data_IF_876636502311
#
_entry.id   IF_876636502311
#
_cell.length_a   1.000
_cell.length_b   1.000
_cell.length_c   1.000
_cell.angle_alpha   90.00
_cell.angle_beta   90.00
_cell.angle_gamma   90.00
#
_symmetry.space_group_name_H-M   'P 1'
#
loop_
_entity.id
_entity.type
_entity.pdbx_description
1 polymer ?
#
# COMPACT_ATOMS: atom_id res chain seq x y z
N UNK A 1 -21.45 -12.40 9.47
CA UNK A 1 -21.29 -12.19 9.41
C UNK A 1 -20.46 -11.73 8.55
N UNK A 2 -20.01 -11.81 8.76
CA UNK A 2 -19.55 -11.42 7.92
C UNK A 2 -18.76 -11.45 7.37
N UNK A 3 -18.31 -11.71 6.98
CA UNK A 3 -17.02 -12.25 6.15
C UNK A 3 -16.11 -11.06 6.30
N UNK A 4 -16.70 -9.95 7.15
CA UNK A 4 -15.86 -9.03 6.45
C UNK A 4 -14.40 -8.92 7.46
N UNK A 5 -14.15 -9.95 8.02
CA UNK A 5 -12.80 -9.97 8.66
C UNK A 5 -11.65 -9.69 7.70
N UNK A 6 -11.32 -9.70 6.50
CA UNK A 6 -10.84 -9.32 5.46
C UNK A 6 -10.93 -8.21 4.43
N UNK A 7 -12.14 -7.19 4.89
CA UNK A 7 -12.63 -6.72 3.78
C UNK A 7 -12.16 -5.43 4.90
N UNK A 8 -11.76 -3.96 4.02
CA UNK A 8 -12.11 -2.38 4.56
C UNK A 8 -13.69 -2.01 4.55
N UNK A 9 -14.00 -1.52 5.80
CA UNK A 9 -15.44 -0.57 5.59
C UNK A 9 -14.94 0.40 5.54
N UNK A 10 -15.43 1.52 5.20
CA UNK A 10 -14.94 2.62 4.90
C UNK A 10 -15.88 3.62 4.23
N UNK A 11 -16.46 4.71 4.30
CA UNK A 11 -17.57 5.33 4.27
C UNK A 11 -16.50 6.36 3.06
N UNK A 12 -18.03 6.77 1.95
CA UNK A 12 -17.41 7.11 0.62
C UNK A 12 -16.36 8.26 0.88
N UNK A 13 -16.76 9.66 1.56
CA UNK A 13 -15.86 10.49 1.87
C UNK A 13 -14.22 9.90 2.35
N UNK A 14 -14.31 9.30 3.26
CA UNK A 14 -12.93 8.52 3.54
C UNK A 14 -12.50 8.05 2.27
N UNK A 15 -13.19 7.25 1.52
CA UNK A 15 -12.62 6.26 0.28
C UNK A 15 -11.74 7.61 -0.43
N UNK A 16 -12.60 8.63 -0.93
CA UNK A 16 -11.92 9.50 -1.83
C UNK A 16 -10.36 10.69 -1.14
N UNK A 17 -10.61 10.28 0.14
CA UNK A 17 -9.51 11.48 0.78
C UNK A 17 -8.32 10.33 1.08
N UNK A 18 -8.21 8.80 1.50
CA UNK A 18 -7.84 8.11 0.65
C UNK A 18 -7.20 7.72 -0.43
N UNK A 19 -7.76 7.50 -1.56
CA UNK A 19 -7.12 7.86 -2.72
C UNK A 19 -6.10 8.83 -2.90
N UNK A 20 -6.15 9.92 -2.53
CA UNK A 20 -5.73 10.88 -2.86
C UNK A 20 -4.03 10.97 -1.61
N UNK A 21 -4.58 10.19 -0.71
CA UNK A 21 -3.51 9.94 -0.10
C UNK A 21 -2.31 8.78 -0.70
N UNK A 22 -3.35 7.58 -1.23
CA UNK A 22 -2.64 6.87 -2.41
C UNK A 22 -1.68 7.07 -3.02
N UNK A 23 -2.69 8.19 -3.90
CA UNK A 23 -1.99 8.75 -5.42
C UNK A 23 -0.70 9.62 -4.74
N UNK A 24 -0.46 9.96 -3.80
CA UNK A 24 0.96 10.32 -3.43
C UNK A 24 1.65 9.73 -3.33
N UNK A 25 1.65 8.48 -2.30
CA UNK A 25 2.31 8.07 -1.69
C UNK A 25 2.50 6.54 -3.39
N UNK A 26 2.01 6.55 -4.21
CA UNK A 26 2.11 5.88 -5.24
C UNK A 26 3.37 6.60 -6.19
N UNK A 27 2.96 7.65 -6.19
CA UNK A 27 4.25 8.65 -7.15
C UNK A 27 5.28 9.00 -6.83
N UNK A 28 5.35 8.74 -5.22
CA UNK A 28 6.61 8.97 -4.91
C UNK A 28 7.48 7.41 -4.41
N UNK A 29 6.93 6.44 -5.29
CA UNK A 29 7.32 5.12 -4.61
C UNK A 29 8.30 4.96 -5.52
N UNK A 30 9.57 3.93 -5.19
CA UNK A 30 10.69 4.34 -5.82
C UNK A 30 11.24 2.67 -6.19
N UNK A 31 10.63 1.69 -5.84
CA UNK A 31 10.82 0.36 -5.55
C UNK A 31 9.16 -0.44 -4.48
N UNK A 32 8.98 -1.29 -5.64
CA UNK A 32 7.94 -2.35 -5.00
C UNK A 32 8.72 -4.16 -5.15
N UNK A 33 8.05 -4.37 -4.17
CA UNK A 33 8.81 -6.12 -4.35
C UNK A 33 7.48 -6.67 -3.54
N UNK A 34 7.13 -8.06 -4.17
CA UNK A 34 6.38 -9.14 -3.24
C UNK A 34 6.85 -9.90 -3.41
N UNK A 35 6.88 -10.45 -2.20
CA UNK A 35 7.36 -12.07 -1.66
C UNK A 35 6.32 -12.98 -0.83
N UNK A 36 5.53 -13.73 -1.15
CA UNK A 36 4.42 -14.65 -0.54
C UNK A 36 3.68 -13.19 -0.19
N UNK A 37 3.40 -13.60 1.41
CA UNK A 37 2.22 -12.91 2.07
C UNK A 37 2.88 -11.36 2.46
N UNK A 38 3.66 -11.10 1.56
CA UNK A 38 4.59 -9.90 2.10
C UNK A 38 5.17 -8.91 0.92
N UNK A 39 4.51 -7.73 1.14
CA UNK A 39 4.98 -6.61 0.04
C UNK A 39 6.15 -5.73 0.86
N UNK A 40 7.11 -5.25 0.31
CA UNK A 40 7.40 -4.50 0.63
C UNK A 40 7.98 -3.02 -0.26
N UNK A 41 7.66 -2.03 -0.03
CA UNK A 41 7.79 -0.75 -0.76
C UNK A 41 8.90 0.15 -0.36
N UNK A 42 9.27 0.81 -1.06
CA UNK A 42 10.50 1.82 -0.89
C UNK A 42 9.70 3.02 -1.41
N UNK A 43 10.14 4.44 -0.36
CA UNK A 43 10.17 5.77 -0.63
C UNK A 43 11.02 6.20 -0.59
N UNK A 44 11.18 8.16 -0.60
CA UNK A 44 12.32 8.62 -0.16
C UNK A 44 11.68 9.16 1.18
N UNK A 45 13.14 9.17 1.82
CA UNK A 45 12.83 9.67 3.05
C UNK A 45 11.86 10.56 3.53
N UNK A 46 11.75 11.81 2.84
CA UNK A 46 10.66 12.55 2.87
C UNK A 46 9.03 12.45 2.57
N UNK A 47 8.93 11.00 2.27
CA UNK A 47 7.88 10.67 2.10
C UNK A 47 7.29 9.88 3.69
N UNK A 48 8.01 9.82 5.17
CA UNK A 48 7.84 9.81 6.09
C UNK A 48 6.57 10.00 7.18
N UNK A 49 6.44 11.01 6.82
CA UNK A 49 4.82 11.23 7.13
C UNK A 49 3.60 11.31 6.30
N UNK A 50 3.69 11.01 5.41
CA UNK A 50 2.55 10.32 4.74
C UNK A 50 2.45 8.71 4.80
N UNK A 51 3.52 8.07 4.78
CA UNK A 51 3.78 6.62 4.63
C UNK A 51 3.01 6.29 6.28
N UNK A 52 3.50 7.01 7.35
CA UNK A 52 3.22 6.72 8.88
C UNK A 52 1.80 6.89 8.81
N UNK A 53 1.68 8.40 8.16
CA UNK A 53 -0.48 8.75 7.84
C UNK A 53 -1.39 6.67 7.61
N UNK A 54 -0.67 6.66 6.21
CA UNK A 54 -0.69 5.19 5.21
C UNK A 54 -1.04 4.44 6.27
N UNK A 55 0.07 4.18 7.29
CA UNK A 55 -0.03 2.69 7.87
C UNK A 55 -1.01 3.12 9.26
N UNK A 56 -1.53 4.31 9.67
CA UNK A 56 -2.48 4.43 10.72
C UNK A 56 -3.93 3.92 10.39
N UNK A 57 -3.99 4.80 9.20
CA UNK A 57 -4.85 4.63 8.21
C UNK A 57 -5.59 2.93 7.92
N UNK A 58 -4.59 2.06 7.26
CA UNK A 58 -4.75 1.02 7.11
C UNK A 58 -4.83 0.10 8.30
N UNK A 59 -3.95 0.25 9.37
CA UNK A 59 -4.00 -0.46 10.52
C UNK A 59 -5.48 -0.58 11.17
N UNK A 60 -6.43 0.81 10.74
CA UNK A 60 -7.52 0.98 11.27
C UNK A 60 -8.30 -0.18 10.53
N UNK A 61 -8.29 0.16 9.14
CA UNK A 61 -9.42 -0.41 8.13
C UNK A 61 -9.17 -1.87 8.14
N UNK A 62 -7.93 -1.73 8.37
CA UNK A 62 -7.35 -3.74 7.91
C UNK A 62 -6.62 -4.06 8.98
N UNK A 63 -7.20 -4.31 9.94
CA UNK A 63 -5.93 -4.93 11.25
C UNK A 63 -5.93 -5.66 10.95
N UNK A 64 -5.90 -7.51 10.01
CA UNK A 64 -4.78 -8.29 10.19
C UNK A 64 -3.43 -8.07 9.02
N UNK A 65 -3.31 -6.63 8.72
CA UNK A 65 -2.09 -6.40 8.26
C UNK A 65 -1.54 -5.87 9.49
N UNK A 66 0.24 -6.72 9.29
CA UNK A 66 1.39 -6.25 9.86
C UNK A 66 2.33 -5.24 9.49
N UNK A 67 2.83 -4.60 9.65
CA UNK A 67 3.42 -3.01 9.11
C UNK A 67 4.55 -3.06 9.78
N UNK A 68 5.80 -2.25 8.90
CA UNK A 68 6.85 -2.55 9.76
C UNK A 68 7.55 -1.63 8.74
N UNK A 69 7.72 -0.30 9.24
CA UNK A 69 8.37 0.49 9.11
C UNK A 69 10.42 0.56 9.21
N UNK A 70 10.87 0.60 8.36
CA UNK A 70 12.63 1.03 8.61
C UNK A 70 12.85 2.04 7.32
N UNK A 71 13.65 3.19 8.30
CA UNK A 71 14.01 4.40 8.38
C UNK A 71 15.33 4.56 8.00
N UNK A 72 16.42 5.07 6.62
CA UNK A 72 17.68 5.37 6.73
C UNK A 72 17.46 6.59 6.59
N UNK A 73 18.84 7.18 6.28
CA UNK A 73 18.89 9.20 5.97
C UNK A 73 18.42 8.74 4.99
N UNK A 74 18.36 8.11 3.62
CA UNK A 74 18.35 8.67 2.00
C UNK A 74 16.60 8.17 1.82
N UNK A 75 16.26 6.76 2.63
CA UNK A 75 14.92 6.10 2.25
C UNK A 75 14.22 5.10 3.63
N UNK A 76 13.50 5.35 3.22
CA UNK A 76 12.41 4.58 3.91
C UNK A 76 11.52 3.33 3.47
N UNK A 77 11.44 2.31 3.74
CA UNK A 77 11.20 1.25 3.54
C UNK A 77 9.78 0.88 4.45
N UNK A 78 8.72 0.72 3.62
CA UNK A 78 7.47 -0.49 4.29
C UNK A 78 7.26 -1.51 4.00
N UNK A 79 7.27 -2.67 4.87
CA UNK A 79 6.88 -4.21 4.90
C UNK A 79 5.90 -4.04 5.23
N UNK A 80 4.31 -4.59 4.46
CA UNK A 80 3.15 -5.11 4.90
C UNK A 80 3.42 -6.90 5.11
N UNK A 81 2.50 -7.27 5.58
CA UNK A 81 2.40 -8.55 5.88
C UNK A 81 1.29 -9.04 6.41
N UNK A 82 0.55 -10.45 5.61
CA UNK A 82 -0.50 -10.46 6.25
C UNK A 82 -0.87 -11.95 6.12
N UNK A 83 -1.50 -12.61 6.89
CA UNK A 83 -1.94 -13.90 7.26
C UNK A 83 -2.55 -14.68 5.78
N UNK A 84 -2.65 -15.58 5.19
CA UNK A 84 -2.90 -15.87 4.34
C UNK A 84 -4.40 -16.05 3.81
N UNK A 85 -5.39 -15.87 4.46
CA UNK A 85 -6.68 -15.01 4.18
C UNK A 85 -6.61 -13.68 3.81
N UNK A 86 -5.63 -12.75 3.87
CA UNK A 86 -5.61 -11.67 3.62
C UNK A 86 -4.89 -11.30 2.02
N UNK A 87 -4.21 -12.49 1.71
CA UNK A 87 -3.80 -12.43 0.49
C UNK A 87 -4.55 -11.99 -0.89
N UNK A 88 -5.61 -11.30 -1.30
CA UNK A 88 -6.09 -11.11 -1.85
C UNK A 88 -6.19 -9.34 -1.67
N UNK A 89 -6.54 -9.09 -0.16
CA UNK A 89 -6.28 -7.73 -0.13
C UNK A 89 -4.89 -7.10 -0.31
N UNK A 90 -3.98 -7.82 0.00
CA UNK A 90 -2.37 -7.47 -0.04
C UNK A 90 -1.89 -7.59 -1.38
N UNK A 91 -3.02 -8.56 -2.22
CA UNK A 91 -2.71 -8.01 -4.12
C UNK A 91 -3.42 -6.80 -4.48
N UNK A 92 -4.58 -6.90 -3.64
CA UNK A 92 -5.51 -5.37 -4.00
C UNK A 92 -4.31 -4.06 -3.96
N UNK A 93 -3.78 -3.98 -2.91
CA UNK A 93 -3.21 -3.25 -2.10
C UNK A 93 -1.66 -3.14 -3.30
N UNK A 94 -0.58 -3.84 -3.65
CA UNK A 94 -0.02 -4.03 -4.87
C UNK A 94 -0.72 -3.85 -6.20
N UNK A 95 -1.49 -3.77 -6.30
CA UNK A 95 -1.61 -3.42 -7.72
C UNK A 95 -1.94 -1.69 -7.69
N UNK A 96 -2.80 -1.29 -6.42
CA UNK A 96 -2.82 0.01 -6.06
C UNK A 96 -1.43 0.60 -6.45
N UNK A 97 -0.12 -0.06 -5.81
CA UNK A 97 1.14 1.00 -5.90
C UNK A 97 1.80 0.71 -6.79
N UNK A 98 1.30 -0.66 -7.72
CA UNK A 98 2.10 -0.68 -9.28
C UNK A 98 1.43 0.12 -9.96
N UNK A 99 0.28 1.14 -9.80
CA UNK A 99 0.48 1.80 -10.16
C UNK A 99 -0.99 2.33 -10.63
N UNK A 100 -1.14 2.80 -9.73
CA UNK A 100 -2.29 3.01 -10.53
C UNK A 100 -2.39 2.66 -11.57
N UNK A 101 -3.10 1.88 -11.53
CA UNK A 101 -3.24 1.04 -12.71
C UNK A 101 -2.93 1.40 -14.15
N UNK A 102 -3.40 2.64 -14.67
CA UNK A 102 -3.51 3.14 -15.61
C UNK A 102 -2.28 3.55 -15.97
N UNK A 103 -1.50 4.14 -15.13
CA UNK A 103 -0.11 4.68 -15.29
C UNK A 103 0.76 3.47 -15.78
N UNK A 104 0.83 2.80 -14.59
CA UNK A 104 1.86 1.70 -14.40
C UNK A 104 1.78 0.75 -15.76
N UNK A 105 0.41 0.53 -15.74
CA UNK A 105 0.75 -0.20 -16.97
C UNK A 105 0.67 0.07 -18.09
N UNK A 106 1.00 1.09 -18.65
CA UNK A 106 0.87 1.80 -19.30
C UNK A 106 2.36 1.93 -19.63
N UNK A 107 3.43 1.83 -18.82
CA UNK A 107 4.64 2.30 -18.60
C UNK A 107 4.78 0.67 -19.04
N UNK A 108 4.19 -0.37 -18.22
CA UNK A 108 4.87 -2.03 -18.70
C UNK A 108 4.61 -2.35 -19.77
N UNK A 109 3.61 -1.52 -20.45
CA UNK A 109 3.30 -2.13 -22.22
C UNK A 109 4.17 -1.51 -22.86
N UNK A 110 4.67 -0.03 -22.24
CA UNK A 110 5.51 0.19 -23.27
C UNK A 110 7.08 -0.44 -23.38
N UNK A 111 7.14 -0.86 -22.41
CA UNK A 111 8.44 -1.60 -22.41
C UNK A 111 8.86 -2.80 -22.90
N UNK A 112 7.67 -3.40 -22.68
CA UNK A 112 7.28 -4.71 -22.92
C UNK A 112 6.93 -4.61 -24.50
#
# INVERSE_FOLDING_TARGET
MEPTDFACTIDPAELRQRGDQLDSLVQQLLALRRDGLTLALEFPAEAAQEVRAFVVEESRCCPFFAFEIDETDQRLRLGIRTPPGGAAMLGALQATFAGDATKLRASFEAAT
#
